data_IF_614922513014
#
_entry.id   IF_614922513014
#
_cell.length_a   1.000
_cell.length_b   1.000
_cell.length_c   1.000
_cell.angle_alpha   90.00
_cell.angle_beta   90.00
_cell.angle_gamma   90.00
#
_symmetry.space_group_name_H-M   'P 1'
#
loop_
_entity.id
_entity.type
_entity.pdbx_description
1 polymer ?
#
# COMPACT_ATOMS: atom_id res chain seq x y z
N UNK A 1 -29.91 0.60 -40.63
CA UNK A 1 -31.50 0.40 -40.84
C UNK A 1 -31.88 -0.23 -39.65
N UNK A 2 -33.06 0.52 -39.32
CA UNK A 2 -34.33 -0.49 -37.92
C UNK A 2 -35.26 -1.31 -38.45
N UNK A 3 -35.01 -2.25 -38.22
CA UNK A 3 -36.86 -2.72 -38.91
C UNK A 3 -37.76 -3.08 -37.75
N UNK A 4 -38.87 -3.05 -37.66
CA UNK A 4 -39.50 -2.84 -36.75
C UNK A 4 -41.30 -3.67 -37.64
N UNK A 5 -42.49 -3.77 -36.66
CA UNK A 5 -43.42 -3.99 -36.83
C UNK A 5 -44.31 -3.25 -37.02
N UNK A 6 -45.60 -2.85 -37.92
CA UNK A 6 -46.39 -1.79 -37.88
C UNK A 6 -47.47 -2.53 -36.73
N UNK A 7 -47.97 -1.97 -35.58
CA UNK A 7 -48.96 -2.26 -35.07
C UNK A 7 -50.48 -1.86 -35.38
N UNK A 8 -50.64 -1.71 -36.76
CA UNK A 8 -51.66 -1.53 -36.82
C UNK A 8 -52.15 -2.67 -38.05
N UNK A 9 -50.87 -3.15 -39.03
CA UNK A 9 -51.28 -3.60 -40.29
C UNK A 9 -50.46 -5.03 -40.08
N UNK A 10 -49.32 -5.73 -38.54
CA UNK A 10 -48.15 -6.24 -38.53
C UNK A 10 -47.26 -6.83 -39.64
N UNK A 11 -47.48 -5.62 -40.81
CA UNK A 11 -46.40 -5.67 -41.90
C UNK A 11 -45.23 -4.97 -41.23
N UNK A 12 -43.87 -5.30 -41.72
CA UNK A 12 -42.84 -5.42 -41.32
C UNK A 12 -42.44 -3.87 -42.21
N UNK A 13 -41.68 -3.08 -41.23
CA UNK A 13 -41.23 -1.16 -41.88
C UNK A 13 -39.80 -1.41 -41.72
N UNK A 14 -39.14 -1.00 -42.44
CA UNK A 14 -37.81 -0.51 -42.99
C UNK A 14 -37.60 0.48 -42.41
N UNK A 15 -36.80 1.15 -41.81
CA UNK A 15 -36.85 3.11 -41.99
C UNK A 15 -34.94 3.41 -41.59
N UNK A 16 -34.86 3.96 -41.91
CA UNK A 16 -33.63 4.84 -41.95
C UNK A 16 -33.13 5.03 -39.96
N UNK A 17 -31.90 4.88 -39.50
CA UNK A 17 -31.05 4.91 -38.12
C UNK A 17 -31.80 6.33 -38.03
N UNK A 18 -31.60 7.54 -38.23
CA UNK A 18 -31.82 8.72 -37.91
C UNK A 18 -33.30 8.89 -37.52
N UNK A 19 -34.40 8.35 -37.83
CA UNK A 19 -35.71 8.38 -37.48
C UNK A 19 -35.76 7.33 -36.27
N UNK A 20 -34.93 7.04 -35.20
CA UNK A 20 -34.52 6.53 -34.22
C UNK A 20 -35.16 7.58 -32.82
N UNK A 21 -36.66 7.14 -32.70
CA UNK A 21 -37.24 7.89 -31.70
C UNK A 21 -38.55 9.16 -32.47
N UNK A 22 -38.69 8.36 -33.45
CA UNK A 22 -39.26 9.39 -34.00
C UNK A 22 -40.71 8.86 -34.70
N UNK A 23 -41.63 9.43 -35.30
CA UNK A 23 -42.82 9.17 -35.44
C UNK A 23 -42.62 8.78 -36.80
N UNK A 24 -43.29 8.08 -37.77
CA UNK A 24 -42.84 7.68 -39.26
C UNK A 24 -44.41 7.04 -39.32
N UNK A 25 -44.84 7.05 -40.20
CA UNK A 25 -45.96 6.75 -41.06
C UNK A 25 -45.90 5.60 -42.19
N UNK A 26 -47.14 4.46 -41.44
CA UNK A 26 -46.66 3.58 -42.86
C UNK A 26 -47.31 3.82 -43.70
N UNK A 27 -46.46 3.28 -44.83
CA UNK A 27 -46.54 3.31 -46.57
C UNK A 27 -47.71 2.60 -46.64
N UNK A 28 -48.01 1.40 -45.88
CA UNK A 28 -48.88 0.15 -46.29
C UNK A 28 -50.57 0.53 -45.62
N UNK A 29 -50.35 1.21 -44.63
CA UNK A 29 -51.98 1.04 -44.10
C UNK A 29 -52.70 2.81 -43.57
N UNK A 30 -50.83 3.63 -43.54
CA UNK A 30 -51.24 5.01 -43.17
C UNK A 30 -50.85 5.32 -41.99
N UNK A 31 -50.73 4.24 -40.67
CA UNK A 31 -50.79 4.43 -39.31
C UNK A 31 -49.45 4.91 -39.04
N UNK A 32 -49.37 6.24 -37.83
CA UNK A 32 -48.40 6.39 -37.43
C UNK A 32 -47.80 5.77 -36.25
N UNK A 33 -46.28 5.38 -36.66
CA UNK A 33 -45.71 3.94 -35.43
C UNK A 33 -44.60 5.00 -34.85
N UNK A 34 -44.45 4.96 -33.59
CA UNK A 34 -42.89 5.03 -33.30
C UNK A 34 -41.86 4.19 -33.37
N UNK A 35 -40.93 4.67 -34.08
CA UNK A 35 -39.39 3.60 -34.50
C UNK A 35 -39.06 3.61 -32.93
N UNK A 36 -38.54 2.46 -32.53
CA UNK A 36 -37.69 2.03 -31.09
C UNK A 36 -36.33 3.00 -31.12
N UNK A 37 -36.35 3.67 -30.35
CA UNK A 37 -35.04 4.59 -30.13
C UNK A 37 -34.01 3.13 -29.71
N UNK A 38 -32.94 3.06 -29.93
CA UNK A 38 -31.30 2.42 -29.83
C UNK A 38 -31.62 1.62 -28.57
N UNK A 39 -31.96 1.12 -27.55
CA UNK A 39 -31.42 0.27 -26.95
C UNK A 39 -30.14 1.01 -26.47
N UNK A 40 -29.58 1.74 -25.45
CA UNK A 40 -28.22 2.23 -25.55
C UNK A 40 -27.65 0.94 -25.81
N UNK A 41 -26.74 0.51 -26.49
CA UNK A 41 -25.67 -0.65 -26.29
C UNK A 41 -25.40 -0.28 -24.34
N UNK A 42 -25.31 -1.03 -23.87
CA UNK A 42 -25.02 -0.95 -22.21
C UNK A 42 -23.19 -0.95 -22.86
N UNK A 43 -22.60 0.22 -22.74
CA UNK A 43 -21.38 -0.31 -23.01
C UNK A 43 -20.78 -0.49 -22.01
N UNK A 44 -20.40 -1.53 -22.40
CA UNK A 44 -19.66 -3.09 -21.82
C UNK A 44 -18.79 -1.42 -21.54
N UNK A 45 -18.34 -1.48 -20.07
CA UNK A 45 -17.76 -0.49 -19.25
C UNK A 45 -16.33 -1.71 -19.85
N UNK A 46 -15.49 -0.58 -20.56
CA UNK A 46 -13.68 -1.22 -20.82
C UNK A 46 -13.62 -2.10 -19.93
N UNK A 47 -13.04 -3.32 -19.80
CA UNK A 47 -12.79 -4.24 -18.61
C UNK A 47 -11.49 -2.91 -18.10
N UNK A 48 -11.88 -2.46 -16.41
CA UNK A 48 -11.04 -1.76 -16.13
C UNK A 48 -9.93 -1.81 -16.28
N UNK A 49 -9.01 -0.67 -16.51
CA UNK A 49 -7.63 -0.57 -17.13
C UNK A 49 -7.11 -1.11 -15.84
N UNK A 50 -6.28 -2.43 -15.51
CA UNK A 50 -5.46 -2.45 -14.28
C UNK A 50 -4.43 -1.72 -13.68
N UNK A 51 -4.77 -0.73 -13.14
CA UNK A 51 -3.87 0.28 -12.63
C UNK A 51 -2.88 -0.38 -12.28
N UNK A 52 -2.61 -1.23 -12.06
CA UNK A 52 -0.98 -1.92 -11.07
C UNK A 52 -0.01 -2.14 -12.27
N UNK A 53 -1.43 -3.37 -13.50
CA UNK A 53 -0.80 -3.38 -14.54
C UNK A 53 0.30 -2.12 -15.52
N UNK A 54 -0.45 -1.35 -15.35
CA UNK A 54 -0.32 0.12 -16.09
C UNK A 54 0.87 0.69 -15.87
N UNK A 55 0.82 0.55 -13.87
CA UNK A 55 2.11 1.25 -13.51
C UNK A 55 3.04 0.01 -13.54
N UNK A 56 3.21 -1.07 -14.39
CA UNK A 56 4.26 -2.07 -14.33
C UNK A 56 4.34 -3.34 -12.99
N UNK A 57 3.39 -3.24 -12.48
CA UNK A 57 2.86 -3.95 -11.07
C UNK A 57 2.40 -5.02 -11.74
N UNK A 58 2.63 -6.24 -11.39
CA UNK A 58 1.79 -7.71 -11.07
C UNK A 58 -0.21 -7.47 -11.16
N UNK A 59 -0.49 -7.41 -12.15
CA UNK A 59 -2.10 -7.73 -12.50
C UNK A 59 -2.94 -8.35 -10.99
N UNK A 60 -4.39 -7.38 -11.23
CA UNK A 60 -4.84 -7.57 -9.96
C UNK A 60 -5.64 -9.10 -10.19
N UNK A 61 -5.92 -9.09 -11.57
CA UNK A 61 -6.84 -10.72 -11.48
C UNK A 61 -5.75 -11.86 -12.27
N UNK A 62 -4.66 -11.34 -11.66
CA UNK A 62 -3.61 -12.94 -11.68
C UNK A 62 -3.87 -13.78 -10.19
N UNK A 63 -2.78 -14.63 -10.72
CA UNK A 63 -2.84 -15.24 -8.78
C UNK A 63 -1.87 -14.44 -8.13
N UNK A 64 -2.26 -14.97 -6.94
CA UNK A 64 -1.51 -14.02 -5.87
C UNK A 64 0.46 -13.87 -5.92
N UNK A 65 0.68 -12.95 -5.91
CA UNK A 65 2.01 -12.63 -6.32
C UNK A 65 1.92 -11.70 -5.18
N UNK A 66 3.65 -11.48 -4.23
CA UNK A 66 4.25 -10.34 -3.64
C UNK A 66 4.78 -9.25 -4.07
N UNK A 67 3.74 -8.26 -4.23
CA UNK A 67 4.10 -6.71 -5.42
C UNK A 67 5.50 -6.39 -4.11
N UNK A 68 5.67 -6.47 -3.18
CA UNK A 68 6.69 -5.52 -2.01
C UNK A 68 6.37 -5.79 -0.93
N UNK A 69 7.63 -5.92 -0.24
CA UNK A 69 7.97 -6.17 0.87
C UNK A 69 8.86 -5.38 2.15
N UNK A 70 8.75 -5.22 2.83
CA UNK A 70 8.67 -4.01 3.38
C UNK A 70 9.51 -4.46 5.28
N UNK A 71 10.37 -3.68 5.72
CA UNK A 71 10.85 -3.49 6.97
C UNK A 71 10.78 -2.57 7.98
N UNK A 72 10.17 -1.82 8.79
CA UNK A 72 10.75 -0.72 9.86
C UNK A 72 12.25 -0.77 9.58
N UNK A 73 12.36 0.36 9.14
CA UNK A 73 13.90 1.15 8.86
C UNK A 73 14.98 1.54 10.29
N UNK A 74 15.78 0.90 11.07
CA UNK A 74 16.29 0.85 12.55
C UNK A 74 16.86 2.59 12.18
N UNK A 75 17.83 2.59 11.15
CA UNK A 75 18.78 3.64 11.28
C UNK A 75 18.08 4.70 10.75
N UNK A 76 17.41 4.72 10.15
CA UNK A 76 16.74 5.78 9.20
C UNK A 76 15.24 6.77 10.10
N UNK A 77 14.54 5.71 10.87
CA UNK A 77 13.54 5.99 11.49
C UNK A 77 13.38 7.04 12.92
N UNK A 78 15.11 6.86 13.46
CA UNK A 78 15.81 7.63 14.83
C UNK A 78 17.18 7.88 14.59
N UNK A 79 17.56 8.56 13.32
CA UNK A 79 19.06 8.79 13.41
C UNK A 79 19.53 8.97 14.30
N UNK A 80 19.20 9.67 15.63
CA UNK A 80 19.73 10.61 16.74
C UNK A 80 20.28 9.35 17.74
N UNK A 81 18.92 8.42 18.29
CA UNK A 81 19.91 7.28 19.14
C UNK A 81 20.34 6.16 18.22
N UNK A 82 20.51 6.15 16.79
CA UNK A 82 21.39 5.44 16.25
C UNK A 82 23.05 6.06 16.09
N UNK A 83 23.06 7.30 16.42
CA UNK A 83 24.27 8.25 16.31
C UNK A 83 24.80 8.34 17.33
N UNK A 84 23.66 8.70 18.60
CA UNK A 84 24.57 8.35 19.98
C UNK A 84 24.79 7.61 20.27
N UNK A 85 24.51 6.21 20.30
CA UNK A 85 24.88 4.52 20.34
C UNK A 85 26.25 4.02 19.58
N UNK A 86 25.94 4.37 18.42
CA UNK A 86 27.70 4.24 17.58
C UNK A 86 28.52 4.78 18.41
N UNK A 87 28.13 6.58 18.42
CA UNK A 87 29.06 7.31 18.81
C UNK A 87 29.60 6.30 20.51
N UNK A 88 28.76 5.92 21.31
CA UNK A 88 29.04 5.37 22.52
C UNK A 88 30.21 3.94 22.57
N UNK A 89 29.64 3.28 21.65
CA UNK A 89 30.58 2.13 21.03
C UNK A 89 31.93 2.77 20.30
N UNK A 90 32.26 3.83 19.83
CA UNK A 90 33.22 4.81 19.41
C UNK A 90 34.14 4.88 20.25
N UNK A 91 33.51 5.43 21.59
CA UNK A 91 34.12 6.21 22.52
C UNK A 91 34.43 5.07 23.71
N UNK A 92 33.95 4.27 23.86
CA UNK A 92 34.05 2.91 24.08
C UNK A 92 35.47 2.34 23.68
N UNK A 93 35.03 1.99 22.90
CA UNK A 93 36.29 1.04 21.88
C UNK A 93 37.65 1.92 22.28
N UNK A 94 37.59 3.42 21.64
CA UNK A 94 38.74 4.21 21.83
C UNK A 94 39.11 4.59 23.34
N UNK A 95 38.24 4.67 24.14
CA UNK A 95 39.06 4.35 25.91
C UNK A 95 39.58 3.15 25.90
N UNK A 96 39.53 1.80 25.48
CA UNK A 96 39.79 0.86 25.71
C UNK A 96 41.13 0.36 24.60
N UNK A 97 41.46 1.15 23.98
CA UNK A 97 42.57 1.00 23.23
C UNK A 97 43.85 2.03 23.61
N UNK A 98 43.11 3.09 24.04
CA UNK A 98 44.33 3.91 24.72
C UNK A 98 44.45 3.91 25.95
N UNK A 99 43.81 2.81 27.11
CA UNK A 99 44.25 2.39 28.32
C UNK A 99 44.85 0.96 28.32
N UNK A 100 45.39 0.19 27.08
CA UNK A 100 46.23 -0.36 26.47
C UNK A 100 47.20 -0.09 25.44
N UNK A 101 47.53 0.87 25.40
CA UNK A 101 48.38 0.88 24.53
C UNK A 101 49.26 2.55 25.31
N UNK A 102 48.55 3.03 26.50
CA UNK A 102 49.52 4.52 26.94
C UNK A 102 49.33 4.40 27.80
N UNK A 103 50.92 4.60 28.97
CA UNK A 103 50.90 5.03 30.01
C UNK A 103 50.43 5.76 30.77
N UNK A 104 50.06 6.92 29.89
CA UNK A 104 49.49 8.29 30.50
C UNK A 104 47.94 8.30 30.68
N UNK A 105 47.36 6.73 30.35
CA UNK A 105 45.82 6.65 30.51
C UNK A 105 45.48 5.52 32.39
N UNK A 106 44.62 6.15 33.17
CA UNK A 106 45.25 4.77 34.16
C UNK A 106 44.18 3.76 33.72
N UNK A 107 44.48 2.32 34.07
CA UNK A 107 43.96 0.77 33.86
C UNK A 107 42.24 0.71 34.40
N UNK A 108 41.89 1.72 35.36
CA UNK A 108 40.75 1.45 35.86
C UNK A 108 40.26 2.77 34.52
N UNK A 109 40.36 3.43 33.83
CA UNK A 109 39.57 3.52 32.66
C UNK A 109 38.74 2.51 31.73
N UNK A 110 39.84 1.61 31.20
CA UNK A 110 39.39 0.11 30.70
C UNK A 110 37.85 -0.39 30.92
N UNK A 111 37.95 -0.71 32.43
CA UNK A 111 36.15 -1.47 32.69
C UNK A 111 34.90 -0.35 32.41
N UNK A 112 34.95 1.03 32.81
CA UNK A 112 33.76 1.83 32.40
C UNK A 112 34.10 2.02 30.96
N UNK A 113 34.89 1.86 29.95
CA UNK A 113 35.05 1.44 28.25
C UNK A 113 34.40 0.26 28.00
N UNK A 114 34.71 -0.56 28.42
CA UNK A 114 34.37 -2.12 28.38
C UNK A 114 32.78 -1.85 28.45
N UNK A 115 32.49 -1.49 29.79
CA UNK A 115 30.77 -1.47 29.86
C UNK A 115 29.96 -1.01 29.11
N UNK A 116 30.37 0.69 28.81
CA UNK A 116 30.00 1.02 28.14
C UNK A 116 29.60 0.57 26.57
N UNK A 117 30.80 -0.16 25.90
CA UNK A 117 31.08 -0.21 24.29
C UNK A 117 30.14 -1.60 24.53
N UNK A 118 29.88 -2.76 25.95
CA UNK A 118 29.04 -3.69 26.04
C UNK A 118 27.39 -3.21 25.53
N UNK A 119 27.26 -2.64 26.72
CA UNK A 119 25.65 -1.33 26.87
C UNK A 119 25.19 -0.86 25.37
N UNK A 120 26.25 -0.45 24.83
CA UNK A 120 25.60 0.24 23.46
C UNK A 120 25.53 -0.94 22.36
N UNK A 121 26.41 -1.93 22.71
CA UNK A 121 26.40 -2.95 21.77
C UNK A 121 25.41 -3.83 21.78
N UNK A 122 25.10 -4.55 23.32
CA UNK A 122 23.36 -5.06 23.37
C UNK A 122 22.16 -4.18 22.86
N UNK A 123 22.34 -2.69 23.51
CA UNK A 123 20.86 -1.94 23.09
C UNK A 123 20.90 -1.93 21.70
N UNK A 124 22.19 -1.69 20.82
CA UNK A 124 21.38 -1.71 19.08
C UNK A 124 21.14 -3.27 18.98
N UNK A 125 21.89 -4.82 19.53
CA UNK A 125 21.44 -5.68 18.93
C UNK A 125 20.04 -5.95 19.16
N UNK A 126 19.84 -5.54 20.60
CA UNK A 126 18.10 -6.07 20.84
C UNK A 126 17.51 -4.72 19.85
N UNK A 127 17.64 -3.82 19.77
CA UNK A 127 16.82 -2.87 19.22
C UNK A 127 16.60 -3.48 17.19
N UNK A 128 17.64 -4.18 16.71
CA UNK A 128 18.06 -4.68 15.50
C UNK A 128 16.90 -6.39 15.55
N UNK A 129 17.03 -6.74 16.56
CA UNK A 129 16.09 -7.77 16.84
C UNK A 129 14.44 -7.49 16.86
N UNK A 130 14.59 -6.32 17.51
CA UNK A 130 13.18 -5.99 17.47
C UNK A 130 12.78 -5.66 16.07
N UNK A 131 13.45 -4.58 15.21
CA UNK A 131 13.08 -4.25 13.80
C UNK A 131 12.95 -4.99 12.57
N UNK A 132 13.50 -6.44 12.98
CA UNK A 132 13.98 -7.57 12.12
C UNK A 132 12.49 -8.38 12.50
N UNK A 133 11.65 -8.27 13.81
CA UNK A 133 10.56 -9.09 13.92
C UNK A 133 9.11 -8.36 13.65
N UNK A 134 9.18 -7.95 12.59
CA UNK A 134 8.13 -6.44 12.08
C UNK A 134 8.62 -6.62 10.49
N UNK A 135 7.43 -6.97 9.90
CA UNK A 135 7.22 -7.02 8.38
C UNK A 135 5.87 -6.46 7.62
N UNK A 136 6.24 -5.82 6.96
CA UNK A 136 4.52 -5.44 5.87
C UNK A 136 4.68 -6.11 4.47
N UNK A 137 3.82 -6.76 4.05
CA UNK A 137 3.84 -7.46 3.10
C UNK A 137 2.80 -7.27 2.38
N UNK A 138 2.57 -6.60 0.74
CA UNK A 138 1.55 -6.32 -0.15
C UNK A 138 1.76 -7.07 -1.20
N UNK A 139 0.89 -8.13 -1.19
CA UNK A 139 0.73 -9.05 -2.39
C UNK A 139 0.14 -7.80 -3.72
N UNK A 140 -0.81 -8.40 -4.54
CA UNK A 140 -1.89 -7.87 -5.36
C UNK A 140 -3.10 -7.75 -4.75
N UNK A 141 -3.90 -9.01 -3.39
CA UNK A 141 -4.83 -8.85 -3.34
C UNK A 141 -5.10 -8.27 -1.56
N UNK A 142 -4.11 -8.43 -1.21
CA UNK A 142 -3.77 -8.08 0.16
C UNK A 142 -2.48 -7.52 0.54
N UNK A 143 -2.85 -6.92 2.14
CA UNK A 143 -1.56 -6.37 2.86
C UNK A 143 -1.73 -7.41 3.84
N UNK A 144 -0.27 -7.81 3.92
CA UNK A 144 -0.17 -8.61 5.78
C UNK A 144 0.61 -7.98 6.71
N UNK A 145 0.36 -7.64 7.71
CA UNK A 145 1.43 -7.47 8.74
C UNK A 145 1.48 -8.56 9.09
N UNK A 146 3.17 -8.53 9.78
CA UNK A 146 3.63 -9.84 10.68
C UNK A 146 4.32 -9.14 11.62
N UNK A 147 3.81 -9.56 12.83
CA UNK A 147 4.74 -8.73 14.23
C UNK A 147 5.13 -9.73 15.15
N UNK A 148 6.47 -9.93 15.65
CA UNK A 148 6.63 -10.15 16.80
C UNK A 148 7.91 -11.38 16.45
N UNK A 149 8.74 -11.56 17.77
CA UNK A 149 9.89 -12.42 17.78
C UNK A 149 9.81 -13.95 18.38
N UNK A 150 9.19 -13.74 19.55
CA UNK A 150 8.57 -15.40 20.40
C UNK A 150 7.26 -15.39 19.97
N UNK A 151 6.64 -14.43 19.90
CA UNK A 151 4.61 -14.53 19.88
C UNK A 151 4.30 -14.20 18.38
N UNK A 152 4.20 -14.57 17.78
CA UNK A 152 3.69 -13.98 16.15
C UNK A 152 2.00 -13.91 16.33
N UNK A 153 2.34 -12.87 15.70
CA UNK A 153 0.82 -12.11 15.39
C UNK A 153 1.05 -11.66 14.04
N UNK A 154 -0.28 -11.95 13.40
CA UNK A 154 -0.38 -11.96 11.65
C UNK A 154 -1.77 -11.34 11.18
N UNK A 155 -1.71 -10.29 11.28
CA UNK A 155 -2.99 -9.58 10.49
C UNK A 155 -2.50 -9.19 8.91
N UNK A 156 -4.03 -9.30 8.38
CA UNK A 156 -4.80 -9.14 7.14
C UNK A 156 -5.79 -8.51 6.42
N UNK A 157 -5.26 -7.78 5.71
CA UNK A 157 -6.73 -6.88 5.10
C UNK A 157 -6.64 -6.97 3.26
N UNK A 158 -7.85 -7.32 3.32
CA UNK A 158 -8.09 -7.17 1.47
C UNK A 158 -8.08 -6.16 1.60
N UNK A 159 -7.53 -5.54 -0.11
CA UNK A 159 -7.77 -4.50 -0.63
C UNK A 159 -9.01 -4.25 -1.14
N UNK A 160 -9.54 -5.05 -0.99
CA UNK A 160 -10.97 -4.43 -1.60
C UNK A 160 -11.98 -3.77 -0.36
N UNK A 161 -11.16 -4.32 0.92
CA UNK A 161 -12.11 -4.22 2.04
C UNK A 161 -11.71 -3.16 2.75
N UNK A 162 -10.37 -2.22 2.45
CA UNK A 162 -9.87 -1.20 2.83
C UNK A 162 -10.84 -0.03 2.96
N UNK A 163 -11.16 0.71 4.28
CA UNK A 163 -12.30 1.42 4.54
C UNK A 163 -10.91 2.65 4.39
N UNK A 164 -9.92 2.83 4.98
CA UNK A 164 -9.07 4.05 5.40
C UNK A 164 -7.95 3.83 5.58
N UNK A 165 -6.67 4.45 4.71
CA UNK A 165 -5.16 4.50 4.93
C UNK A 165 -5.16 5.93 5.67
N UNK A 166 -4.32 5.64 7.01
CA UNK A 166 -4.15 6.69 7.65
C UNK A 166 -2.38 6.78 7.68
N UNK A 167 -1.66 7.82 7.48
CA UNK A 167 -0.60 7.70 7.29
C UNK A 167 0.34 9.23 8.42
N UNK A 168 0.85 8.78 9.25
CA UNK A 168 1.41 9.94 10.46
C UNK A 168 2.75 9.96 9.97
N UNK A 169 3.46 11.01 9.87
CA UNK A 169 4.01 11.93 10.10
C UNK A 169 4.78 13.09 11.00
N UNK A 170 5.37 12.99 11.68
CA UNK A 170 6.28 14.14 12.03
C UNK A 170 6.62 15.01 11.06
N UNK A 171 7.30 16.56 11.51
CA UNK A 171 7.94 17.53 10.51
C UNK A 171 9.34 16.83 10.29
N UNK A 172 10.16 16.20 11.15
CA UNK A 172 11.18 15.31 11.01
C UNK A 172 11.06 14.38 10.23
N UNK A 173 9.90 13.53 10.55
CA UNK A 173 9.94 12.30 10.07
C UNK A 173 9.69 12.95 8.44
N UNK A 174 9.01 13.33 8.13
CA UNK A 174 8.82 14.09 6.50
C UNK A 174 10.32 14.40 6.04
N UNK A 175 10.94 14.71 6.69
CA UNK A 175 12.26 14.92 6.27
C UNK A 175 13.41 14.07 6.15
N UNK A 176 12.91 12.90 6.62
CA UNK A 176 13.75 11.41 6.27
C UNK A 176 13.12 10.90 5.59
N UNK A 177 11.77 11.04 5.21
CA UNK A 177 10.59 10.20 4.28
C UNK A 177 10.70 8.94 5.41
N UNK A 178 10.27 8.87 6.26
CA UNK A 178 9.57 7.94 7.39
C UNK A 178 8.00 8.25 7.61
N UNK A 179 7.37 7.12 8.23
CA UNK A 179 6.54 7.48 8.64
C UNK A 179 5.02 6.33 9.49
N UNK A 180 4.35 6.39 10.11
CA UNK A 180 3.43 4.96 10.20
C UNK A 180 2.42 4.64 9.15
N UNK A 181 2.08 3.98 8.81
CA UNK A 181 1.15 4.07 8.29
C UNK A 181 -0.23 2.66 8.97
N UNK A 182 -1.59 3.19 9.35
CA UNK A 182 -2.62 2.67 9.93
C UNK A 182 -3.53 2.30 8.63
N UNK A 183 -3.97 1.14 8.49
CA UNK A 183 -4.90 0.76 7.66
C UNK A 183 -6.26 0.13 8.27
N UNK A 184 -7.25 0.49 7.98
CA UNK A 184 -8.40 0.41 8.72
C UNK A 184 -9.30 -0.57 7.52
N UNK A 185 -10.01 -1.49 8.16
CA UNK A 185 -10.69 -2.36 7.08
C UNK A 185 -12.26 -2.61 7.41
N UNK A 186 -13.34 -2.93 7.31
CA UNK A 186 -14.73 -2.64 6.39
C UNK A 186 -15.04 -3.20 8.04
N UNK A 187 -14.49 -4.36 8.32
CA UNK A 187 -15.34 -5.43 9.10
C UNK A 187 -14.68 -5.21 10.37
N UNK A 188 -14.41 -3.83 11.09
CA UNK A 188 -13.88 -4.00 12.61
C UNK A 188 -14.08 -2.43 13.07
N UNK A 189 -14.11 -2.45 14.10
CA UNK A 189 -14.03 -0.79 14.56
C UNK A 189 -12.72 -0.07 15.23
N UNK A 190 -11.78 0.10 14.36
CA UNK A 190 -10.54 0.49 14.90
C UNK A 190 -9.58 0.39 13.53
N UNK A 191 -7.78 0.48 13.75
CA UNK A 191 -7.27 0.31 12.79
C UNK A 191 -6.34 -0.73 13.19
N UNK A 192 -6.61 -2.04 12.20
CA UNK A 192 -6.39 -3.23 11.89
C UNK A 192 -4.62 -3.63 11.71
N UNK A 193 -3.85 -3.32 11.24
CA UNK A 193 -2.54 -3.02 10.96
C UNK A 193 -2.03 -1.59 10.83
N UNK A 194 -1.28 -1.50 11.89
CA UNK A 194 -0.09 -0.12 12.13
C UNK A 194 0.95 -0.50 12.58
N UNK A 195 1.62 -0.18 11.80
CA UNK A 195 2.94 -0.34 11.44
C UNK A 195 3.39 1.35 11.37
N UNK A 196 4.77 1.05 12.43
CA UNK A 196 5.54 2.83 12.30
C UNK A 196 6.61 2.35 11.96
N UNK A 197 7.62 3.59 11.39
CA UNK A 197 8.66 3.42 11.08
C UNK A 197 9.32 2.71 9.40
N UNK A 198 8.59 3.10 9.09
CA UNK A 198 8.12 2.60 7.30
C UNK A 198 9.36 3.57 6.57
N UNK A 199 9.83 3.25 5.64
CA UNK A 199 10.54 3.95 5.01
C UNK A 199 9.52 4.57 3.51
N UNK A 200 9.60 5.73 3.41
CA UNK A 200 8.68 6.25 2.07
C UNK A 200 7.32 5.68 2.21
N UNK A 201 6.07 6.23 3.27
CA UNK A 201 4.98 5.71 3.50
C UNK A 201 4.03 5.97 2.42
N UNK A 202 3.92 6.92 1.78
CA UNK A 202 3.49 7.86 0.44
C UNK A 202 3.65 6.88 -0.22
N UNK A 203 4.75 6.37 -0.71
CA UNK A 203 4.96 5.56 -1.99
C UNK A 203 4.72 3.61 -1.60
N UNK A 204 4.11 3.21 -0.75
CA UNK A 204 3.80 2.73 0.33
C UNK A 204 2.17 2.47 -0.05
N UNK A 205 1.41 3.70 0.49
CA UNK A 205 0.32 4.03 0.23
C UNK A 205 0.07 3.86 -1.62
N UNK A 206 0.51 4.58 -2.28
CA UNK A 206 0.63 4.81 -3.87
C UNK A 206 0.56 3.27 -3.81
N UNK A 207 0.92 2.31 -4.25
CA UNK A 207 1.17 1.17 -4.54
C UNK A 207 -0.03 0.10 -3.83
N UNK A 208 -0.48 0.54 -2.96
CA UNK A 208 -1.58 -0.14 -2.04
C UNK A 208 -3.48 0.56 -3.11
N UNK A 209 -3.00 1.87 -3.11
CA UNK A 209 -4.12 2.72 -3.97
C UNK A 209 -4.35 2.27 -5.62
N UNK A 210 -3.45 1.58 -5.61
CA UNK A 210 -3.62 0.75 -7.54
C UNK A 210 -4.38 -0.48 -7.71
N UNK A 211 -4.22 -1.04 -6.22
CA UNK A 211 -4.78 -1.99 -5.96
C UNK A 211 -6.81 -2.61 -5.69
N UNK A 212 -7.03 -0.93 -4.89
CA UNK A 212 -7.96 -0.81 -4.51
C UNK A 212 -9.34 -0.46 -4.96
N UNK A 213 -10.46 -0.92 -4.92
CA UNK A 213 -11.72 -0.36 -5.80
C UNK A 213 -11.62 1.02 -5.20
N UNK A 214 -11.33 2.42 -6.22
CA UNK A 214 -11.58 3.38 -6.10
C UNK A 214 -12.50 4.35 -6.59
#
# INVERSE_FOLDING_TARGET
MIRFTCDRCDRPLEVDDDLAGRKVECPHCGDVNIVPARKPEARTPSPPTDRAAAAGYPPDSGPEQRVMFVRPAMMRAKPTSFLLLSLGVIAGVTGMITSGSSSRVPEWVFWPGALITLASVIVLAWWKILTLGAALEITNKRTIERRGLFSKSTSEVLHDAIRNIQIDQSFWNRIWRIGSIGISSSGQDGIEIHIADLPNPDKIRSVIDLYRPL
#
